data_IF_263088074642
#
_entry.id   IF_263088074642
#
_cell.length_a   1.000
_cell.length_b   1.000
_cell.length_c   1.000
_cell.angle_alpha   90.00
_cell.angle_beta   90.00
_cell.angle_gamma   90.00
#
_symmetry.space_group_name_H-M   'P 1'
#
loop_
_entity.id
_entity.type
_entity.pdbx_description
1 polymer ?
#
# COMPACT_ATOMS: atom_id res chain seq x y z
N UNK A 1 -13.95 -1.12 -6.06
CA UNK A 1 -15.09 -2.21 -5.07
C UNK A 1 -14.82 -2.19 -3.77
N UNK A 2 -15.73 -1.82 -2.87
CA UNK A 2 -15.08 -1.51 -1.37
C UNK A 2 -14.84 -2.68 -0.76
N UNK A 3 -15.42 -3.97 -1.09
CA UNK A 3 -15.67 -4.87 0.01
C UNK A 3 -13.82 -5.97 -0.59
N UNK A 4 -13.52 -5.76 -1.84
CA UNK A 4 -12.22 -5.80 -2.33
C UNK A 4 -11.15 -5.16 -1.83
N UNK A 5 -11.36 -3.81 -1.31
CA UNK A 5 -10.39 -2.70 -0.88
C UNK A 5 -10.19 -3.03 0.70
N UNK A 6 -11.24 -3.43 1.25
CA UNK A 6 -11.47 -4.08 3.11
C UNK A 6 -10.28 -5.61 2.72
N UNK A 7 -10.87 -6.41 2.25
CA UNK A 7 -10.22 -7.59 2.17
C UNK A 7 -8.43 -7.67 1.77
N UNK A 8 -8.24 -6.22 1.00
CA UNK A 8 -6.79 -5.79 0.60
C UNK A 8 -6.20 -5.29 1.98
N UNK A 9 -6.63 -4.58 2.43
CA UNK A 9 -6.70 -3.87 3.46
C UNK A 9 -6.16 -5.10 4.50
N UNK A 10 -7.07 -5.47 5.14
CA UNK A 10 -7.35 -6.65 6.34
C UNK A 10 -5.65 -7.62 5.85
N UNK A 11 -6.14 -8.09 4.61
CA UNK A 11 -4.98 -9.23 4.56
C UNK A 11 -3.14 -8.36 4.42
N UNK A 12 -3.05 -7.21 4.47
CA UNK A 12 -1.98 -5.97 4.54
C UNK A 12 -1.97 -6.06 5.86
N UNK A 13 -2.80 -5.98 6.65
CA UNK A 13 -2.65 -5.49 8.21
C UNK A 13 -2.05 -7.27 8.98
N UNK A 14 -2.58 -7.94 8.40
CA UNK A 14 -2.59 -9.52 8.63
C UNK A 14 -0.90 -9.82 8.80
N UNK A 15 -0.16 -9.53 7.19
CA UNK A 15 1.02 -9.61 7.27
C UNK A 15 1.78 -9.10 7.69
N UNK A 16 1.33 -7.74 8.07
CA UNK A 16 2.37 -6.79 9.06
C UNK A 16 2.58 -7.08 10.22
N UNK A 17 1.51 -7.55 10.82
CA UNK A 17 1.52 -8.21 12.14
C UNK A 17 2.60 -9.43 12.27
N UNK A 18 1.98 -10.08 11.40
CA UNK A 18 2.80 -11.78 10.73
C UNK A 18 4.50 -11.38 11.06
N UNK A 19 5.15 -10.30 10.15
CA UNK A 19 6.39 -9.75 10.09
C UNK A 19 7.02 -9.46 11.46
N UNK A 20 6.17 -9.15 12.35
CA UNK A 20 6.71 -8.60 13.42
C UNK A 20 6.67 -6.67 13.83
N UNK A 21 5.47 -6.19 12.99
CA UNK A 21 5.35 -4.64 13.00
C UNK A 21 3.95 -4.59 13.90
N UNK A 22 4.02 -4.02 14.36
CA UNK A 22 2.61 -3.60 14.44
C UNK A 22 1.54 -2.04 13.61
N UNK A 23 0.27 -2.59 13.28
CA UNK A 23 0.28 -1.42 12.69
C UNK A 23 -0.31 -0.18 13.81
N UNK A 24 -0.10 1.09 13.47
CA UNK A 24 -0.53 2.14 14.15
C UNK A 24 -1.87 2.04 14.43
N UNK A 25 -2.34 2.03 15.34
CA UNK A 25 -4.03 2.54 15.67
C UNK A 25 -4.15 3.37 16.54
N UNK A 26 -3.17 4.17 16.38
CA UNK A 26 -2.98 5.90 17.14
C UNK A 26 -3.72 6.58 15.54
N UNK A 27 -4.98 7.38 15.67
CA UNK A 27 -5.39 7.63 14.38
C UNK A 27 -4.17 9.24 14.35
N UNK A 28 -3.89 9.21 13.04
CA UNK A 28 -3.33 10.53 12.90
C UNK A 28 -4.09 11.69 13.53
N UNK A 29 -3.26 13.13 13.89
CA UNK A 29 -4.43 14.19 13.86
C UNK A 29 -4.80 14.44 12.45
N UNK A 30 -6.31 14.80 12.25
CA UNK A 30 -6.78 15.00 10.44
C UNK A 30 -5.79 16.59 10.70
N UNK A 31 -5.11 16.59 9.36
CA UNK A 31 -4.20 17.49 8.87
C UNK A 31 -5.71 18.44 8.58
N UNK A 32 -5.48 20.02 8.57
CA UNK A 32 -5.90 21.05 7.82
C UNK A 32 -5.79 20.68 6.53
N UNK A 33 -6.63 21.50 5.81
CA UNK A 33 -6.83 21.27 4.26
C UNK A 33 -5.69 22.32 4.12
N UNK A 34 -4.59 22.77 4.42
CA UNK A 34 -3.27 23.32 3.84
C UNK A 34 -2.52 22.01 3.74
N UNK A 35 -2.18 20.96 4.53
CA UNK A 35 -1.47 19.57 4.67
C UNK A 35 -2.44 18.45 3.88
N UNK A 36 -3.07 18.51 3.25
CA UNK A 36 -3.94 17.57 2.22
C UNK A 36 -2.75 17.28 1.75
N UNK A 37 -2.03 17.47 0.65
CA UNK A 37 -1.33 17.70 -0.30
C UNK A 37 0.25 16.74 0.32
N UNK A 38 0.65 17.59 1.29
CA UNK A 38 1.71 16.66 2.02
C UNK A 38 1.09 15.25 2.45
N UNK A 39 0.11 15.19 3.22
CA UNK A 39 -0.21 13.73 3.18
C UNK A 39 -0.61 13.19 1.91
N UNK A 40 -0.58 13.07 0.91
CA UNK A 40 -1.18 12.57 -0.09
C UNK A 40 0.18 12.38 -0.84
N UNK A 41 1.45 13.28 -0.78
CA UNK A 41 2.84 12.73 -1.12
C UNK A 41 3.49 11.94 0.01
N UNK A 42 2.93 12.06 1.24
CA UNK A 42 3.35 10.98 2.09
C UNK A 42 2.73 9.78 1.73
N UNK A 43 1.17 9.66 1.64
CA UNK A 43 0.96 8.01 1.38
C UNK A 43 1.54 8.07 -0.06
N UNK A 44 1.92 8.57 -1.31
CA UNK A 44 2.45 8.05 -2.19
C UNK A 44 4.09 7.42 -1.58
N UNK A 45 4.78 8.10 -1.20
CA UNK A 45 6.21 7.75 -1.38
C UNK A 45 5.95 6.21 -0.80
N UNK A 46 5.02 6.28 0.73
CA UNK A 46 4.76 4.73 1.20
C UNK A 46 4.15 3.73 0.50
N UNK A 47 3.90 4.07 -0.33
CA UNK A 47 3.03 3.03 -1.10
C UNK A 47 4.14 2.40 -2.36
N UNK A 48 4.96 3.57 -2.58
CA UNK A 48 5.88 3.28 -3.78
C UNK A 48 6.87 2.25 -2.72
N UNK A 49 7.10 2.77 -1.27
CA UNK A 49 8.26 2.14 -0.53
C UNK A 49 7.64 0.15 -0.30
N UNK A 50 6.52 0.32 -0.14
CA UNK A 50 5.45 -1.05 0.17
C UNK A 50 5.46 -1.32 -1.40
N UNK A 51 5.39 -1.19 -2.13
CA UNK A 51 5.36 -1.89 -3.79
C UNK A 51 6.59 -2.75 -3.56
N UNK A 52 7.59 -1.57 -3.76
CA UNK A 52 9.35 -2.74 -3.67
C UNK A 52 9.25 -3.72 -2.88
N UNK A 53 8.95 -3.81 -1.55
CA UNK A 53 9.21 -4.66 -0.81
C UNK A 53 7.98 -5.70 -1.30
N UNK A 54 6.87 -5.71 -1.71
CA UNK A 54 5.97 -6.87 -2.24
C UNK A 54 6.92 -7.47 -3.09
N UNK A 55 7.40 -6.65 -3.84
CA UNK A 55 8.29 -6.99 -5.26
C UNK A 55 9.59 -8.20 -5.13
N UNK A 56 9.99 -8.08 -3.47
CA UNK A 56 11.26 -8.42 -2.58
C UNK A 56 10.44 -9.79 -2.65
N UNK A 57 9.65 -9.72 -1.60
CA UNK A 57 8.71 -10.83 -1.25
C UNK A 57 8.05 -11.53 -2.04
N UNK A 58 7.13 -11.17 -3.44
CA UNK A 58 6.99 -12.24 -4.53
C UNK A 58 8.71 -13.17 -5.15
N UNK A 59 9.37 -12.36 -5.14
CA UNK A 59 10.46 -12.79 -5.70
C UNK A 59 11.04 -14.05 -4.81
N UNK A 60 11.02 -13.92 -3.31
CA UNK A 60 11.38 -14.89 -2.15
C UNK A 60 10.45 -15.50 -2.04
N UNK A 61 9.05 -15.67 -2.07
CA UNK A 61 8.21 -16.39 -2.09
C UNK A 61 8.25 -17.37 -3.41
N UNK A 62 8.59 -17.04 -4.83
CA UNK A 62 9.18 -17.78 -5.90
C UNK A 62 10.12 -18.72 -5.88
N UNK A 63 11.42 -18.21 -5.17
CA UNK A 63 12.68 -19.10 -4.63
C UNK A 63 12.18 -19.84 -3.80
N UNK A 64 11.11 -19.75 -2.91
CA UNK A 64 11.06 -21.18 -1.84
C UNK A 64 9.77 -21.85 -2.14
N UNK A 65 9.38 -21.45 -3.75
CA UNK A 65 8.54 -22.50 -4.47
C UNK A 65 6.61 -22.35 -3.45
N UNK A 66 6.71 -20.75 -3.05
CA UNK A 66 5.33 -21.04 -2.39
C UNK A 66 4.41 -20.00 -3.68
N UNK A 67 4.23 -20.40 -4.34
CA UNK A 67 3.62 -20.06 -5.42
C UNK A 67 2.28 -19.04 -5.27
N UNK A 68 1.72 -19.76 -4.55
CA UNK A 68 0.21 -19.19 -4.27
C UNK A 68 0.25 -17.75 -3.44
N UNK A 69 1.41 -17.60 -2.56
CA UNK A 69 1.72 -16.43 -2.36
C UNK A 69 2.22 -15.50 -3.16
N UNK A 70 3.15 -16.32 -4.11
CA UNK A 70 3.54 -15.10 -4.38
C UNK A 70 3.04 -14.43 -6.03
N UNK A 71 1.66 -15.66 -6.03
CA UNK A 71 0.91 -14.83 -6.71
C UNK A 71 -0.52 -13.73 -5.93
N UNK A 72 -0.31 -13.98 -5.03
CA UNK A 72 -1.52 -13.21 -4.08
C UNK A 72 -0.84 -11.58 -3.93
N UNK A 73 0.64 -11.72 -3.95
CA UNK A 73 1.95 -10.22 -3.63
C UNK A 73 2.02 -9.36 -4.72
N UNK A 74 1.81 -10.70 -5.95
CA UNK A 74 1.64 -10.06 -7.61
C UNK A 74 0.73 -9.28 -8.02
N UNK A 75 -0.46 -9.91 -7.33
CA UNK A 75 -1.58 -8.94 -6.96
C UNK A 75 -1.74 -8.04 -6.13
N UNK A 76 -1.07 -8.30 -5.23
CA UNK A 76 -1.25 -6.76 -4.64
C UNK A 76 0.05 -5.49 -5.32
N UNK A 77 0.78 -5.89 -5.38
CA UNK A 77 1.77 -4.66 -6.60
C UNK A 77 0.72 -4.76 -7.87
N UNK A 78 0.18 -5.16 -8.29
CA UNK A 78 -0.53 -4.39 -9.80
C UNK A 78 -1.88 -3.67 -9.09
N UNK A 79 -2.44 -3.78 -7.56
CA UNK A 79 -3.75 -3.30 -7.44
C UNK A 79 -2.99 -1.74 -6.69
N UNK A 80 -2.12 -1.75 -5.95
CA UNK A 80 -1.54 -0.95 -5.38
C UNK A 80 -0.82 0.04 -6.58
N UNK A 81 0.14 -0.39 -7.39
CA UNK A 81 0.05 0.49 -8.26
C UNK A 81 -1.02 1.43 -9.04
N UNK A 82 -2.16 0.64 -9.15
CA UNK A 82 -3.54 1.01 -9.73
C UNK A 82 -3.99 2.54 -8.90
N UNK A 83 -3.74 2.41 -7.64
CA UNK A 83 -3.85 3.64 -6.10
C UNK A 83 -2.64 4.10 -6.45
N UNK A 84 -1.28 4.03 -6.46
CA UNK A 84 -0.24 5.05 -7.05
C UNK A 84 -0.58 6.21 -8.35
N UNK A 85 -1.15 5.49 -9.21
CA UNK A 85 -1.57 6.37 -10.25
C UNK A 85 -2.45 7.24 -10.01
N UNK A 86 -3.59 6.89 -9.43
CA UNK A 86 -4.35 7.84 -8.88
C UNK A 86 -4.49 9.22 -8.47
N UNK A 87 -3.19 8.74 -6.86
CA UNK A 87 -2.94 9.50 -6.50
C UNK A 87 -1.58 10.74 -6.74
N UNK A 88 -1.35 10.01 -7.80
CA UNK A 88 0.16 11.09 -8.51
C UNK A 88 -1.22 12.24 -9.63
N UNK A 89 -2.31 11.76 -10.30
CA UNK A 89 -3.35 12.26 -10.71
C UNK A 89 -3.46 13.24 -10.10
N UNK A 90 -3.80 12.96 -8.74
CA UNK A 90 -4.64 13.81 -8.03
C UNK A 90 -3.74 14.96 -7.84
N UNK A 91 -2.23 14.74 -7.44
CA UNK A 91 -1.44 15.62 -6.94
C UNK A 91 -0.99 16.28 -8.11
N UNK A 92 -1.12 16.25 -9.44
CA UNK A 92 -0.64 16.61 -10.59
C UNK A 92 -1.70 17.63 -10.75
N UNK A 93 -2.80 17.40 -10.86
CA UNK A 93 -4.27 18.57 -10.86
C UNK A 93 -4.51 19.36 -9.35
N UNK A 94 -3.56 19.23 -8.36
CA UNK A 94 -3.27 19.40 -7.36
C UNK A 94 -3.48 21.03 -7.34
N UNK A 95 -4.27 22.08 -6.89
CA UNK A 95 -4.51 23.50 -7.14
C UNK A 95 -4.52 24.16 -6.10
N UNK A 96 -4.48 23.47 -4.76
CA UNK A 96 -4.46 24.14 -3.59
C UNK A 96 -3.38 24.64 -2.76
#
# INVERSE_FOLDING_TARGET
EIAGETAHATFLSEKIVALGGSPTTVPAPVPDVADNRGMFEAVLTAEKAAVARYIERARQAEEMGQKGLQVQLEDMVADETGHMEKVELILRGWRG
#
